data_IF_980643439014
#
_entry.id   IF_980643439014
#
_cell.length_a   1.000
_cell.length_b   1.000
_cell.length_c   1.000
_cell.angle_alpha   90.00
_cell.angle_beta   90.00
_cell.angle_gamma   90.00
#
_symmetry.space_group_name_H-M   'P 1'
#
loop_
_entity.id
_entity.type
_entity.pdbx_description
1 polymer ?
#
# COMPACT_ATOMS: atom_id res chain seq x y z
N UNK A 1 1.21 -12.79 -1.28
CA UNK A 1 1.69 -12.26 -2.02
C UNK A 1 1.80 -12.72 -3.40
N UNK A 2 2.10 -14.11 -3.20
CA UNK A 2 1.88 -14.73 -4.81
C UNK A 2 0.72 -14.48 -5.47
N UNK A 3 -0.39 -14.63 -5.24
CA UNK A 3 -1.72 -14.22 -5.41
C UNK A 3 -1.72 -12.88 -5.88
N UNK A 4 -1.13 -11.62 -5.61
CA UNK A 4 -1.41 -10.37 -5.46
C UNK A 4 -0.21 -10.64 -7.00
N UNK A 5 0.68 -11.15 -7.23
CA UNK A 5 1.12 -11.34 -8.47
C UNK A 5 0.73 -11.95 -9.59
N UNK A 6 0.26 -12.99 -9.12
CA UNK A 6 -0.54 -13.75 -10.44
C UNK A 6 -1.78 -12.43 -11.05
N UNK A 7 -2.41 -12.07 -10.33
CA UNK A 7 -3.37 -10.79 -10.62
C UNK A 7 -2.81 -9.77 -11.61
N UNK A 8 -1.93 -9.18 -11.04
CA UNK A 8 -0.91 -8.01 -11.78
C UNK A 8 -0.04 -8.75 -13.08
N UNK A 9 0.14 -10.12 -13.27
CA UNK A 9 0.49 -10.84 -14.39
C UNK A 9 -0.63 -10.98 -15.24
N UNK A 10 -1.96 -11.28 -15.06
CA UNK A 10 -3.12 -11.29 -15.69
C UNK A 10 -3.54 -10.02 -16.04
N UNK A 11 -3.23 -9.34 -15.62
CA UNK A 11 -3.87 -7.54 -16.23
C UNK A 11 -3.05 -7.36 -17.48
N UNK A 12 -1.61 -7.20 -16.50
CA UNK A 12 -0.32 -6.44 -17.39
C UNK A 12 -0.30 -7.28 -19.34
N UNK A 13 -0.40 -8.31 -18.69
CA UNK A 13 -0.37 -9.28 -20.09
C UNK A 13 -1.95 -9.54 -21.05
N UNK A 14 -3.12 -8.98 -20.35
CA UNK A 14 -4.31 -8.89 -21.15
C UNK A 14 -4.48 -8.14 -22.42
N UNK A 15 -5.41 -8.44 -22.90
CA UNK A 15 -5.25 -7.32 -24.54
C UNK A 15 -6.27 -6.43 -23.89
N UNK A 16 -7.51 -6.22 -22.98
CA UNK A 16 -7.95 -5.20 -22.72
C UNK A 16 -7.05 -4.09 -22.31
N UNK A 17 -5.59 -3.93 -21.71
CA UNK A 17 -5.03 -3.28 -21.16
C UNK A 17 -4.48 -2.01 -22.49
N UNK A 18 -4.56 -2.97 -23.51
CA UNK A 18 -4.17 -2.12 -24.74
C UNK A 18 -5.22 -0.90 -25.14
N UNK A 19 -6.31 -1.43 -24.72
CA UNK A 19 -7.32 -0.55 -25.24
C UNK A 19 -7.42 0.51 -24.37
N UNK A 20 -7.54 0.30 -22.99
CA UNK A 20 -7.57 0.38 -21.69
C UNK A 20 -6.88 0.57 -20.74
N UNK A 21 -5.54 1.78 -21.25
CA UNK A 21 -4.29 2.01 -20.17
C UNK A 21 -4.53 1.98 -18.95
N UNK A 22 -5.54 2.56 -18.20
CA UNK A 22 -6.15 2.63 -16.92
C UNK A 22 -5.93 1.54 -16.04
N UNK A 23 -6.51 0.33 -16.53
CA UNK A 23 -6.42 -1.05 -16.30
C UNK A 23 -5.55 -1.43 -15.39
N UNK A 24 -4.04 -0.86 -16.09
CA UNK A 24 -2.91 -1.08 -15.61
C UNK A 24 -2.29 -0.02 -14.36
N UNK A 25 -3.26 0.21 -13.48
CA UNK A 25 -2.87 1.49 -12.52
C UNK A 25 -3.15 -0.04 -11.66
N UNK A 26 -3.52 -0.77 -11.48
CA UNK A 26 -4.12 -2.07 -10.21
C UNK A 26 -2.51 -2.57 -10.45
N UNK A 27 -2.53 -3.02 -11.73
CA UNK A 27 -0.63 -3.81 -11.97
C UNK A 27 0.36 -3.09 -11.56
N UNK A 28 0.30 -1.63 -11.77
CA UNK A 28 1.54 -0.94 -10.72
C UNK A 28 1.24 -0.94 -9.76
N UNK A 29 0.37 -1.15 -9.24
CA UNK A 29 0.31 -0.54 -7.44
C UNK A 29 0.13 -1.69 -7.04
N UNK A 30 0.50 -3.30 -7.52
CA UNK A 30 1.06 -4.01 -6.73
C UNK A 30 2.48 -4.75 -7.09
N UNK A 31 2.49 -3.94 -7.86
CA UNK A 31 4.42 -4.00 -8.55
C UNK A 31 4.74 -3.28 -6.98
N UNK A 32 4.49 -2.26 -6.72
CA UNK A 32 4.80 -1.09 -5.90
C UNK A 32 5.12 -1.71 -4.55
N UNK A 33 3.82 -2.75 -4.44
CA UNK A 33 3.93 -3.26 -2.55
C UNK A 33 4.97 -4.27 -2.89
N UNK A 34 5.25 -4.63 -4.12
CA UNK A 34 6.00 -5.21 -4.23
C UNK A 34 7.38 -5.26 -3.75
N UNK A 35 7.66 -4.28 -4.65
CA UNK A 35 9.20 -3.55 -4.46
C UNK A 35 9.58 -3.20 -3.01
N UNK A 36 8.49 -2.74 -2.37
CA UNK A 36 8.39 -2.32 -1.35
C UNK A 36 8.86 -3.09 0.02
N UNK A 37 8.61 -4.41 -0.01
CA UNK A 37 9.06 -5.00 0.69
C UNK A 37 9.88 -5.98 0.56
N UNK A 38 10.23 -6.58 -0.93
CA UNK A 38 11.23 -7.70 -1.10
C UNK A 38 12.16 -7.68 -0.03
N UNK A 39 12.79 -6.79 0.28
CA UNK A 39 13.87 -6.50 1.08
C UNK A 39 13.84 -6.49 2.27
N UNK A 40 12.14 -7.04 3.10
CA UNK A 40 12.18 -6.73 4.33
C UNK A 40 11.47 -8.35 4.66
N UNK A 41 11.83 -9.34 3.80
CA UNK A 41 11.45 -10.58 3.93
C UNK A 41 11.64 -11.51 5.54
N UNK A 42 12.97 -10.89 5.89
CA UNK A 42 13.48 -11.78 7.04
C UNK A 42 12.84 -10.77 8.16
N UNK A 43 12.31 -9.81 8.24
CA UNK A 43 11.99 -9.02 9.34
C UNK A 43 10.19 -9.11 8.97
N UNK A 44 9.83 -9.61 10.52
CA UNK A 44 8.01 -9.69 10.33
C UNK A 44 7.78 -8.23 10.50
N UNK A 45 8.20 -7.72 11.28
CA UNK A 45 7.50 -6.04 11.73
C UNK A 45 7.77 -5.53 10.63
N UNK A 46 9.11 -5.07 10.31
CA UNK A 46 9.01 -4.30 9.28
C UNK A 46 8.25 -4.48 7.39
N UNK A 47 8.28 -5.88 7.30
CA UNK A 47 7.59 -6.26 6.23
C UNK A 47 5.79 -6.04 6.86
N UNK A 48 5.39 -6.28 7.55
CA UNK A 48 3.64 -6.13 7.85
C UNK A 48 3.46 -4.79 7.93
N UNK A 49 4.44 -3.52 8.85
CA UNK A 49 4.52 -2.46 8.83
C UNK A 49 4.45 -1.91 6.96
N UNK A 50 5.16 -1.81 6.54
CA UNK A 50 5.15 -1.57 4.86
C UNK A 50 3.63 -1.93 4.28
N UNK A 51 3.78 -3.19 4.63
CA UNK A 51 1.85 -3.87 3.82
C UNK A 51 1.25 -2.73 4.13
N UNK A 52 0.95 -2.52 5.75
CA UNK A 52 -0.08 -1.89 5.80
C UNK A 52 -0.32 -0.70 5.38
N UNK A 53 1.13 0.15 5.51
CA UNK A 53 1.03 1.50 4.85
C UNK A 53 0.62 1.73 3.13
N UNK A 54 0.67 0.47 2.91
CA UNK A 54 0.18 0.93 1.24
C UNK A 54 -1.52 -0.22 1.15
N UNK A 55 -1.89 -0.47 2.06
CA UNK A 55 -3.10 -1.15 1.73
C UNK A 55 -4.29 -0.26 1.15
N UNK A 56 -4.20 1.21 1.80
CA UNK A 56 -5.14 2.05 1.30
C UNK A 56 -5.02 2.41 0.32
N UNK A 57 -3.92 2.51 -0.26
CA UNK A 57 -3.64 2.57 -1.70
C UNK A 57 -3.72 1.35 -2.70
N UNK A 58 -3.37 0.25 -2.37
CA UNK A 58 -4.00 -1.42 -2.97
C UNK A 58 -5.42 -0.99 -2.90
N UNK A 59 -5.60 -0.81 -2.00
CA UNK A 59 -7.88 -0.93 -2.03
C UNK A 59 -8.40 0.08 -3.04
N UNK A 60 -7.72 1.54 -3.16
CA UNK A 60 -8.29 2.25 -3.56
C UNK A 60 -8.15 1.76 -5.30
N UNK A 61 -7.01 1.19 -5.55
CA UNK A 61 -6.61 0.75 -7.05
C UNK A 61 -7.85 -0.57 -7.32
N UNK A 62 -8.27 -1.32 -6.15
CA UNK A 62 -8.87 -2.53 -6.51
C UNK A 62 -9.93 -2.68 -6.42
N UNK A 63 -10.56 -1.17 -6.36
CA UNK A 63 -11.99 -0.49 -6.26
C UNK A 63 -11.95 -0.06 -7.53
N UNK A 64 -10.86 0.97 -7.68
CA UNK A 64 -11.23 1.54 -9.47
C UNK A 64 -10.87 0.53 -10.62
N UNK A 65 -9.76 -0.86 -10.32
CA UNK A 65 -9.78 -1.70 -11.37
C UNK A 65 -11.02 -2.30 -11.32
N UNK A 66 -12.11 -2.72 -10.58
CA UNK A 66 -13.44 -3.10 -10.46
C UNK A 66 -14.51 -2.34 -11.50
N UNK A 67 -14.68 -1.17 -10.85
CA UNK A 67 -15.21 -0.22 -12.44
C UNK A 67 -14.99 -0.39 -13.65
N UNK A 68 -13.66 -0.07 -13.43
CA UNK A 68 -12.72 -0.28 -14.82
C UNK A 68 -12.88 -1.51 -15.90
N UNK A 69 -12.80 -2.92 -15.60
CA UNK A 69 -12.63 -3.99 -15.60
C UNK A 69 -14.40 -4.10 -16.34
N UNK A 70 -15.10 -3.94 -15.14
CA UNK A 70 -16.86 -3.85 -15.49
C UNK A 70 -17.21 -3.36 -16.70
N UNK A 71 -16.53 -2.09 -17.30
CA UNK A 71 -16.32 -1.35 -18.42
C UNK A 71 -15.82 -1.25 -19.33
N UNK A 72 -14.59 -2.11 -19.17
CA UNK A 72 -13.82 -2.53 -20.47
C UNK A 72 -14.15 -3.71 -21.10
N UNK A 73 -15.00 -4.79 -20.08
CA UNK A 73 -14.60 -6.22 -20.74
C UNK A 73 -15.65 -6.58 -19.92
N UNK A 74 -16.80 -8.22 -20.52
CA UNK A 74 -17.43 -8.32 -20.17
C UNK A 74 -16.65 -10.01 -20.40
N UNK A 75 -15.46 -10.43 -20.54
CA UNK A 75 -14.94 -11.67 -20.82
C UNK A 75 -15.13 -12.40 -18.76
N UNK A 76 -15.50 -12.86 -19.07
CA UNK A 76 -15.59 -13.92 -17.68
C UNK A 76 -14.04 -13.66 -16.91
N UNK A 77 -12.59 -14.46 -17.78
CA UNK A 77 -11.53 -14.47 -16.96
C UNK A 77 -11.39 -13.00 -16.20
N UNK A 78 -12.08 -11.77 -17.26
CA UNK A 78 -11.04 -10.61 -16.30
C UNK A 78 -12.22 -10.32 -15.70
N UNK A 79 -13.66 -10.24 -15.63
CA UNK A 79 -14.61 -10.16 -14.33
C UNK A 79 -13.96 -10.65 -13.49
N UNK A 80 -13.94 -12.20 -13.49
CA UNK A 80 -13.13 -12.66 -12.09
C UNK A 80 -12.01 -12.36 -11.73
N UNK A 81 -10.45 -11.18 -12.86
CA UNK A 81 -9.57 -11.03 -12.05
C UNK A 81 -10.08 -9.93 -11.29
N UNK A 82 -11.38 -9.15 -11.68
CA UNK A 82 -11.60 -7.88 -10.72
C UNK A 82 -12.27 -8.21 -9.65
N UNK A 83 -13.20 -9.27 -9.41
CA UNK A 83 -13.45 -10.03 -8.13
C UNK A 83 -12.46 -10.82 -7.53
N UNK A 84 -11.23 -11.07 -7.65
CA UNK A 84 -10.11 -11.42 -7.16
C UNK A 84 -9.13 -10.58 -6.50
N UNK A 85 -9.03 -9.08 -7.50
CA UNK A 85 -8.44 -7.90 -6.87
C UNK A 85 -9.04 -7.58 -5.72
N UNK A 86 -10.28 -7.08 -5.83
CA UNK A 86 -11.32 -6.86 -4.54
C UNK A 86 -11.01 -7.77 -3.08
N UNK A 87 -10.89 -9.16 -3.24
CA UNK A 87 -10.56 -9.80 -1.90
C UNK A 87 -8.99 -9.91 -1.43
N UNK A 88 -7.77 -9.60 -2.80
CA UNK A 88 -6.50 -9.28 -2.41
C UNK A 88 -6.92 -8.64 -1.63
N UNK A 89 -7.14 -6.90 -1.42
CA UNK A 89 -7.14 -5.93 -0.38
C UNK A 89 -7.74 -6.18 0.93
N UNK A 90 -8.88 -7.47 1.28
CA UNK A 90 -9.06 -7.71 1.98
C UNK A 90 -8.16 -8.79 2.85
N UNK A 91 -8.10 -9.75 1.89
CA UNK A 91 -7.28 -10.85 2.59
C UNK A 91 -6.01 -10.51 3.52
N UNK A 92 -5.00 -9.14 2.78
CA UNK A 92 -4.44 -8.76 3.29
C UNK A 92 -4.50 -7.33 4.42
N UNK A 93 -5.74 -7.36 4.53
CA UNK A 93 -5.83 -6.52 5.74
C UNK A 93 -6.04 -7.94 7.00
N UNK A 94 -6.83 -8.46 6.45
CA UNK A 94 -7.06 -9.46 7.60
C UNK A 94 -5.26 -10.08 7.98
N UNK A 95 -4.91 -10.50 7.28
CA UNK A 95 -3.25 -10.89 7.27
C UNK A 95 -2.35 -10.16 8.16
N UNK A 96 -2.73 -8.64 7.88
CA UNK A 96 -2.09 -7.90 8.57
C UNK A 96 -2.63 -7.60 10.07
N UNK A 97 -4.15 -7.54 9.93
CA UNK A 97 -4.32 -7.60 11.56
C UNK A 97 -3.99 -8.82 12.05
N UNK A 98 -4.01 -10.14 11.54
CA UNK A 98 -3.58 -11.15 12.40
C UNK A 98 -2.04 -11.41 12.83
N UNK A 99 -1.08 -10.63 12.02
CA UNK A 99 0.15 -10.41 12.12
C UNK A 99 0.37 -9.41 13.38
N UNK A 100 -0.50 -8.15 13.29
CA UNK A 100 -0.29 -6.85 15.07
C UNK A 100 -0.49 -8.18 16.22
N UNK A 101 -1.10 -9.22 15.85
CA UNK A 101 -1.62 -9.56 17.06
C UNK A 101 -0.28 -10.57 17.48
N UNK A 102 0.58 -10.92 16.86
CA UNK A 102 1.39 -12.02 16.96
C UNK A 102 2.71 -11.17 16.60
N UNK A 103 2.66 -10.16 16.47
CA UNK A 103 4.30 -9.54 16.26
C UNK A 103 3.57 -7.67 16.31
N UNK A 104 3.40 -7.78 17.56
CA UNK A 104 3.25 -6.55 18.17
C UNK A 104 3.66 -4.95 17.36
N UNK A 105 3.16 -4.23 17.08
CA UNK A 105 4.08 -2.98 16.51
C UNK A 105 4.79 -2.33 17.54
N UNK A 106 5.86 -1.66 17.53
CA UNK A 106 6.78 -1.21 18.77
C UNK A 106 5.82 -0.06 18.76
N UNK A 107 6.16 0.46 19.83
CA UNK A 107 5.55 1.89 20.23
C UNK A 107 5.88 2.55 19.26
N UNK A 108 5.26 3.75 19.26
CA UNK A 108 6.48 4.69 18.47
C UNK A 108 7.67 5.39 19.45
N UNK A 109 8.71 5.34 18.74
CA UNK A 109 9.71 6.02 19.76
C UNK A 109 9.13 7.19 20.57
N UNK A 110 8.86 7.66 21.76
CA UNK A 110 8.49 8.63 22.19
C UNK A 110 9.40 9.93 21.90
N UNK A 111 9.01 10.07 21.18
CA UNK A 111 9.39 11.82 20.67
C UNK A 111 9.75 13.19 21.48
N UNK A 112 10.76 12.73 22.31
CA UNK A 112 11.17 14.04 22.61
C UNK A 112 11.31 14.60 21.54
N UNK A 113 10.78 15.37 21.19
CA UNK A 113 10.67 16.74 20.44
C UNK A 113 11.66 17.32 21.54
N UNK A 114 12.68 17.48 20.31
CA UNK A 114 14.00 18.38 21.15
C UNK A 114 12.70 19.87 21.37
N UNK A 115 12.62 19.63 22.65
CA UNK A 115 12.08 20.61 22.29
C UNK A 115 12.51 21.50 21.74
N UNK A 116 13.46 21.85 21.31
CA UNK A 116 13.26 22.30 20.40
C UNK A 116 13.05 22.54 20.00
N UNK A 117 12.52 22.14 19.82
CA UNK A 117 11.74 22.34 18.81
C UNK A 117 10.90 22.80 18.84
N UNK A 118 10.94 23.60 19.35
CA UNK A 118 9.83 24.11 19.56
C UNK A 118 9.39 24.66 18.31
N UNK A 119 9.15 25.04 18.57
CA UNK A 119 8.78 24.96 17.67
C UNK A 119 8.08 26.40 17.44
N UNK A 120 8.97 26.51 17.96
CA UNK A 120 9.07 27.02 18.03
C UNK A 120 9.78 27.15 18.06
N UNK A 121 10.04 27.03 18.17
CA UNK A 121 11.04 27.15 18.48
C UNK A 121 11.47 26.38 17.92
N UNK A 122 11.83 27.09 18.10
CA UNK A 122 12.57 26.63 17.81
C UNK A 122 13.21 27.47 18.70
N UNK A 123 13.23 28.09 18.16
CA UNK A 123 13.95 28.54 18.43
C UNK A 123 14.09 29.36 18.02
N UNK A 124 14.09 29.03 18.85
CA UNK A 124 14.49 30.07 19.25
C UNK A 124 14.31 30.19 18.58
N UNK A 125 14.74 30.85 18.87
CA UNK A 125 14.93 31.56 18.61
C UNK A 125 15.07 31.55 19.01
N UNK A 126 15.41 32.19 19.11
CA UNK A 126 15.86 32.61 19.73
C UNK A 126 15.76 32.78 19.46
N UNK A 127 15.67 33.04 19.54
CA UNK A 127 15.80 33.31 19.65
C UNK A 127 15.74 33.85 19.75
N UNK A 128 15.82 34.34 19.94
CA UNK A 128 16.28 34.84 19.94
C UNK A 128 15.83 35.16 19.83
N UNK A 129 16.27 35.35 19.93
CA UNK A 129 16.71 35.89 20.35
C UNK A 129 15.98 36.39 20.26
N UNK A 130 16.79 36.97 20.57
CA UNK A 130 16.81 37.14 20.35
C UNK A 130 16.37 37.54 20.62
N UNK A 131 16.73 37.81 20.59
CA UNK A 131 16.98 37.81 21.01
C UNK A 131 16.81 38.30 21.13
N UNK A 132 16.66 38.26 21.06
CA UNK A 132 16.29 38.06 21.01
C UNK A 132 16.13 37.82 21.05
#
# INVERSE_FOLDING_TARGET
>A
MAHAWMIRTFIKHSDEVEDYPELNEMARTIFDVFRAVETQVEDPQSYFRTVRKKLGKLSAAAEQFQKDAWHASTHTNFQQAAIAAKFLGEQLRELVTEAEKLVPRPAPPKITLPVSFKPGQGPEVSEESTSG
#
